data_IF_428224834325
#
_entry.id   IF_428224834325
#
_cell.length_a   1.000
_cell.length_b   1.000
_cell.length_c   1.000
_cell.angle_alpha   90.00
_cell.angle_beta   90.00
_cell.angle_gamma   90.00
#
_symmetry.space_group_name_H-M   'P 1'
#
loop_
_entity.id
_entity.type
_entity.pdbx_description
1 polymer ?
#
# COMPACT_ATOMS: atom_id res chain seq x y z
N UNK A 1 -1.96 15.10 4.95
CA UNK A 1 -3.35 14.01 4.94
C UNK A 1 -3.83 13.53 6.48
N UNK A 2 -4.35 13.85 7.00
CA UNK A 2 -4.66 13.63 8.10
C UNK A 2 -6.28 12.49 8.01
N UNK A 3 -5.87 11.12 8.52
CA UNK A 3 -7.25 10.50 8.56
C UNK A 3 -6.76 9.15 9.48
N UNK A 4 -7.42 9.00 10.32
CA UNK A 4 -7.02 7.69 11.33
C UNK A 4 -8.62 6.83 11.23
N UNK A 5 -8.45 5.83 10.74
CA UNK A 5 -9.45 4.31 10.68
C UNK A 5 -9.99 4.47 12.14
N UNK A 6 -9.62 4.55 13.39
CA UNK A 6 -10.36 3.82 14.35
C UNK A 6 -11.27 5.06 14.87
N UNK A 7 -10.26 6.55 14.55
CA UNK A 7 -11.72 7.81 14.92
C UNK A 7 -12.11 8.37 14.45
N UNK A 8 -11.70 8.40 12.58
CA UNK A 8 -12.79 9.39 11.99
C UNK A 8 -13.79 8.45 11.38
N UNK A 9 -15.24 8.72 11.64
CA UNK A 9 -16.27 8.19 11.37
C UNK A 9 -16.87 8.56 10.30
N UNK A 10 -16.15 10.21 9.87
CA UNK A 10 -16.58 10.89 8.71
C UNK A 10 -17.42 10.10 7.49
N UNK A 11 -18.58 10.83 7.17
CA UNK A 11 -19.16 10.26 5.87
C UNK A 11 -17.77 10.12 4.17
N UNK A 12 -16.65 11.79 4.91
CA UNK A 12 -15.78 11.23 3.80
C UNK A 12 -14.65 10.21 3.95
N UNK A 13 -14.80 9.82 5.26
CA UNK A 13 -13.85 8.23 5.31
C UNK A 13 -14.68 7.09 5.27
N UNK A 14 -15.84 7.10 4.77
CA UNK A 14 -16.40 5.59 4.14
C UNK A 14 -16.87 5.97 2.91
N UNK A 15 -16.53 7.38 2.50
CA UNK A 15 -16.21 7.15 1.04
C UNK A 15 -14.90 6.82 0.09
N UNK A 16 -13.54 7.27 1.06
CA UNK A 16 -12.37 7.24 1.10
C UNK A 16 -12.55 5.18 0.94
N UNK A 17 -12.96 4.96 2.34
CA UNK A 17 -12.47 3.63 2.30
C UNK A 17 -13.05 2.26 1.12
N UNK A 18 -14.50 3.10 0.82
CA UNK A 18 -14.96 2.73 -0.59
C UNK A 18 -14.58 2.49 -1.91
N UNK A 19 -13.89 3.80 -1.92
CA UNK A 19 -13.09 3.79 -3.08
C UNK A 19 -11.92 3.32 -3.34
N UNK A 20 -11.08 3.02 -2.23
CA UNK A 20 -9.86 1.83 -1.93
C UNK A 20 -10.79 0.71 -2.24
N UNK A 21 -11.38 -0.06 -1.45
CA UNK A 21 -12.09 -1.40 -1.57
C UNK A 21 -12.34 -1.44 -3.18
N UNK A 22 -12.85 -0.74 -4.15
CA UNK A 22 -13.31 -0.72 -5.58
C UNK A 22 -11.79 -1.30 -6.18
N UNK A 23 -10.88 -0.33 -5.49
CA UNK A 23 -9.30 -0.75 -6.08
C UNK A 23 -9.05 -1.87 -6.01
N UNK A 24 -8.98 -2.04 -4.68
CA UNK A 24 -8.53 -3.62 -4.39
C UNK A 24 -9.27 -4.64 -5.10
N UNK A 25 -10.50 -4.50 -5.05
CA UNK A 25 -11.72 -5.82 -5.11
C UNK A 25 -10.80 -6.07 -6.99
N UNK A 26 -10.64 -4.74 -7.68
CA UNK A 26 -10.68 -4.55 -9.01
C UNK A 26 -9.33 -5.12 -9.26
N UNK A 27 -8.12 -4.57 -8.62
CA UNK A 27 -6.89 -5.60 -8.75
C UNK A 27 -6.80 -6.99 -8.82
N UNK A 28 -7.66 -7.24 -8.04
CA UNK A 28 -7.84 -9.04 -7.65
C UNK A 28 -8.86 -9.56 -9.22
N UNK A 29 -10.16 -8.82 -9.50
CA UNK A 29 -10.69 -8.89 -10.61
C UNK A 29 -9.94 -8.37 -11.68
N UNK A 30 -9.36 -9.25 -12.82
CA UNK A 30 -9.06 -8.56 -13.62
C UNK A 30 -9.45 -8.71 -14.98
N UNK A 31 -10.95 -7.98 -15.22
CA UNK A 31 -11.71 -7.73 -16.37
C UNK A 31 -11.26 -6.63 -17.23
N UNK A 32 -11.05 -6.92 -18.82
CA UNK A 32 -10.63 -5.64 -19.52
C UNK A 32 -10.79 -4.37 -19.52
N UNK A 33 -11.82 -3.81 -18.80
CA UNK A 33 -12.54 -2.61 -19.25
C UNK A 33 -11.30 -2.03 -17.73
N UNK A 34 -10.49 -2.50 -17.41
CA UNK A 34 -9.41 -1.52 -16.49
C UNK A 34 -9.12 -0.37 -16.46
N UNK A 35 -8.23 0.43 -17.44
CA UNK A 35 -7.75 1.52 -17.04
C UNK A 35 -8.19 2.73 -16.74
N UNK A 36 -9.23 3.14 -17.70
CA UNK A 36 -9.73 4.28 -17.44
C UNK A 36 -10.62 4.09 -16.57
N UNK A 37 -11.48 3.26 -15.84
CA UNK A 37 -12.21 3.09 -14.62
C UNK A 37 -11.00 3.11 -13.36
N UNK A 38 -10.25 2.15 -13.23
CA UNK A 38 -8.92 2.27 -12.31
C UNK A 38 -8.62 3.84 -12.32
N UNK A 39 -8.32 4.54 -13.20
CA UNK A 39 -7.92 5.86 -13.32
C UNK A 39 -9.03 6.81 -12.54
N UNK A 40 -10.18 6.93 -13.24
CA UNK A 40 -11.53 7.71 -12.37
C UNK A 40 -11.46 7.20 -10.94
N UNK A 41 -10.92 5.79 -10.61
CA UNK A 41 -11.06 5.79 -9.01
C UNK A 41 -9.90 6.54 -8.23
N UNK A 42 -8.50 6.23 -9.20
CA UNK A 42 -7.81 6.80 -8.27
C UNK A 42 -7.71 8.34 -8.59
N UNK A 43 -8.53 9.32 -9.39
CA UNK A 43 -8.92 10.77 -9.43
C UNK A 43 -10.09 10.90 -8.23
N UNK A 44 -10.44 9.89 -7.92
CA UNK A 44 -11.88 9.85 -6.68
C UNK A 44 -10.96 10.19 -5.72
N UNK A 45 -9.72 9.50 -5.40
CA UNK A 45 -9.74 9.10 -4.05
C UNK A 45 -8.27 10.51 -3.92
N UNK A 46 -7.76 10.65 -4.78
CA UNK A 46 -7.09 12.19 -4.74
C UNK A 46 -7.86 13.46 -4.54
N UNK A 47 -8.75 13.19 -5.11
CA UNK A 47 -10.34 14.53 -4.84
C UNK A 47 -10.48 14.23 -3.11
N UNK A 48 -10.91 12.85 -2.71
CA UNK A 48 -11.51 13.05 -1.72
C UNK A 48 -10.16 12.94 -0.46
N UNK A 49 -8.93 12.87 -0.59
CA UNK A 49 -7.72 13.67 0.02
C UNK A 49 -7.54 14.67 0.03
N UNK A 50 -7.73 15.28 -1.29
CA UNK A 50 -7.39 16.90 -1.06
C UNK A 50 -8.75 17.50 -0.40
N UNK A 51 -9.61 17.48 -0.83
CA UNK A 51 -10.77 18.06 -0.48
C UNK A 51 -11.27 18.10 1.41
N UNK A 52 -10.87 16.59 2.19
CA UNK A 52 -11.44 16.36 2.90
C UNK A 52 -10.30 16.23 4.29
N UNK A 53 -9.06 15.88 3.50
CA UNK A 53 -8.64 15.47 4.88
C UNK A 53 -7.15 15.97 4.67
N UNK A 54 -6.82 17.19 3.39
CA UNK A 54 -5.93 17.99 3.64
C UNK A 54 -5.91 19.22 4.39
N UNK A 55 -4.43 19.20 5.43
CA UNK A 55 -4.99 20.24 6.14
C UNK A 55 -4.44 21.62 5.19
N UNK A 56 -5.27 22.57 5.62
CA UNK A 56 -4.54 23.84 5.48
C UNK A 56 -4.40 24.99 6.57
N UNK A 57 -3.32 25.98 6.94
CA UNK A 57 -2.75 26.43 7.37
C UNK A 57 -3.54 27.07 8.19
N UNK A 58 -4.89 27.26 8.30
CA UNK A 58 -5.76 27.95 8.80
C UNK A 58 -6.96 27.16 9.37
N UNK A 59 -6.89 25.90 8.94
CA UNK A 59 -7.71 24.40 9.65
C UNK A 59 -7.72 24.94 11.05
N UNK A 60 -8.63 24.38 11.84
CA UNK A 60 -8.91 24.47 13.44
C UNK A 60 -8.55 23.36 13.22
N UNK A 61 -8.46 21.97 12.62
CA UNK A 61 -7.62 20.57 12.83
C UNK A 61 -6.61 20.82 12.96
N UNK A 62 -5.79 21.79 12.93
CA UNK A 62 -3.93 22.19 13.14
C UNK A 62 -4.16 22.23 14.54
N UNK A 63 -5.28 22.61 15.29
CA UNK A 63 -5.02 22.64 16.92
C UNK A 63 -5.03 21.36 17.25
N UNK A 64 -6.21 20.79 17.19
CA UNK A 64 -6.53 19.06 17.50
C UNK A 64 -5.11 18.41 16.82
N UNK A 65 -4.38 18.97 15.87
CA UNK A 65 -2.78 17.90 15.22
C UNK A 65 -2.47 17.96 16.49
N UNK A 66 -1.71 19.46 16.64
CA UNK A 66 -0.99 19.69 17.76
C UNK A 66 -1.27 19.11 19.53
N UNK A 67 -2.37 18.43 18.97
CA UNK A 67 -2.85 18.04 20.52
C UNK A 67 -1.75 16.97 21.50
N UNK A 68 -1.33 16.97 22.57
CA UNK A 68 -0.33 16.04 23.57
C UNK A 68 -0.56 14.70 22.66
N UNK A 69 -2.02 14.16 22.55
CA UNK A 69 -2.32 12.89 21.70
C UNK A 69 -1.99 12.45 20.54
N UNK A 70 -2.30 13.36 19.66
CA UNK A 70 -1.83 13.47 18.26
C UNK A 70 -0.29 13.18 18.06
N UNK A 71 0.32 14.48 18.82
CA UNK A 71 2.01 14.59 18.83
C UNK A 71 2.08 13.02 19.41
N UNK A 72 2.41 12.29 19.67
CA UNK A 72 2.59 10.92 20.37
C UNK A 72 2.28 9.93 19.14
N UNK A 73 1.20 10.31 18.45
CA UNK A 73 0.69 9.27 17.26
C UNK A 73 1.96 9.42 16.53
N UNK A 74 2.57 10.69 15.83
CA UNK A 74 3.33 11.11 14.78
C UNK A 74 5.22 10.41 15.35
N UNK A 75 5.19 10.71 16.85
CA UNK A 75 6.20 10.01 17.61
C UNK A 75 6.61 8.73 17.30
N UNK A 76 5.17 8.18 17.91
CA UNK A 76 5.71 6.23 17.37
C UNK A 76 6.19 6.50 16.04
N UNK A 77 5.20 6.47 14.92
CA UNK A 77 4.95 6.63 13.51
C UNK A 77 6.68 7.06 13.70
N UNK A 78 7.34 7.91 13.60
CA UNK A 78 8.21 8.06 12.95
C UNK A 78 9.77 7.19 13.63
N UNK A 79 9.70 6.88 14.93
CA UNK A 79 10.49 6.23 15.59
C UNK A 79 10.16 4.79 14.92
N UNK A 80 9.04 4.14 14.62
CA UNK A 80 9.14 2.96 13.58
C UNK A 80 9.76 3.11 12.72
N UNK A 81 9.24 4.25 11.93
CA UNK A 81 10.00 4.35 10.72
C UNK A 81 11.24 4.59 10.55
N UNK A 82 11.85 5.60 11.30
CA UNK A 82 13.25 4.90 11.00
C UNK A 82 13.95 3.80 11.91
N UNK A 83 13.25 3.39 12.54
CA UNK A 83 14.08 2.29 13.26
C UNK A 83 13.62 0.49 12.77
N UNK A 84 12.88 0.20 11.33
CA UNK A 84 11.77 -0.75 11.83
C UNK A 84 13.20 -2.05 11.07
N UNK A 85 14.05 -1.73 10.10
CA UNK A 85 15.33 -2.73 10.14
C UNK A 85 15.98 -3.49 10.94
N UNK A 86 15.81 -2.78 12.40
CA UNK A 86 16.62 -3.11 13.87
C UNK A 86 15.83 -3.77 14.53
N UNK A 87 16.01 -4.49 15.76
CA UNK A 87 15.52 -4.87 16.69
C UNK A 87 14.98 -4.14 17.87
N UNK A 88 13.50 -4.18 17.23
CA UNK A 88 12.26 -2.94 17.73
C UNK A 88 11.27 -4.08 18.99
N UNK A 89 11.55 -3.33 20.42
CA UNK A 89 10.72 -3.77 21.21
C UNK A 89 9.81 -2.69 21.31
N UNK A 90 8.87 -3.09 22.42
CA UNK A 90 7.77 -1.73 23.09
C UNK A 90 8.60 -1.23 24.06
N UNK A 91 9.35 -1.91 24.98
CA UNK A 91 10.59 -1.51 25.81
C UNK A 91 11.53 -0.28 25.35
N UNK A 92 11.80 -0.26 23.82
CA UNK A 92 12.57 0.61 23.82
C UNK A 92 11.88 2.16 23.46
N UNK A 93 10.42 1.96 23.00
CA UNK A 93 9.67 2.95 22.53
C UNK A 93 9.23 3.81 23.97
N UNK A 94 9.11 2.56 25.41
CA UNK A 94 8.60 3.01 25.74
C UNK A 94 10.09 3.90 27.31
N UNK A 95 10.56 3.15 26.82
CA UNK A 95 12.29 4.56 27.88
C UNK A 95 11.81 6.03 26.57
N UNK A 96 11.93 6.13 25.45
CA UNK A 96 11.95 7.00 24.72
C UNK A 96 10.96 8.05 24.99
N UNK A 97 9.36 7.31 25.20
CA UNK A 97 8.14 8.56 25.41
C UNK A 97 8.50 8.54 27.34
N UNK A 98 9.21 7.99 28.01
CA UNK A 98 9.05 8.33 29.39
C UNK A 98 7.15 7.83 29.96
N UNK A 99 6.95 6.54 29.33
CA UNK A 99 5.91 5.90 29.05
C UNK A 99 5.80 4.33 29.84
N UNK A 100 5.25 4.11 30.47
CA UNK A 100 4.95 2.83 30.96
C UNK A 100 4.29 1.68 29.74
N UNK A 101 4.82 0.52 29.71
CA UNK A 101 4.47 -0.45 28.93
C UNK A 101 2.86 -0.57 29.02
N UNK A 102 2.13 -0.80 30.06
CA UNK A 102 0.97 -0.90 30.14
C UNK A 102 0.08 -0.25 29.49
N UNK A 103 0.62 1.42 29.71
CA UNK A 103 0.03 2.41 28.49
C UNK A 103 0.23 2.56 27.48
N UNK A 104 1.25 2.51 26.84
CA UNK A 104 1.70 2.54 25.86
C UNK A 104 1.29 1.25 25.04
N UNK A 105 1.37 0.18 25.40
CA UNK A 105 -0.02 -0.96 24.80
C UNK A 105 -1.39 -0.94 24.28
N UNK A 106 -1.74 -0.18 25.15
CA UNK A 106 -3.26 0.64 25.41
C UNK A 106 -3.46 1.46 24.22
N UNK A 107 -2.26 2.73 24.77
CA UNK A 107 -2.70 3.77 23.48
C UNK A 107 -2.29 2.67 22.32
N UNK A 108 -1.45 2.35 21.88
CA UNK A 108 -0.94 1.79 20.38
C UNK A 108 -2.40 0.91 19.94
N UNK A 109 -2.98 -0.16 20.80
CA UNK A 109 -4.48 -0.54 20.14
C UNK A 109 -5.25 0.22 20.16
N UNK A 110 -5.48 1.40 21.04
CA UNK A 110 -6.39 2.37 20.60
C UNK A 110 -6.39 3.00 19.55
N UNK A 111 -5.42 3.85 19.07
CA UNK A 111 -5.17 4.70 18.15
C UNK A 111 -4.75 4.01 17.06
N UNK A 112 -4.04 2.58 16.64
CA UNK A 112 -3.39 1.79 15.35
C UNK A 112 -4.05 0.38 15.72
N UNK A 113 -5.57 0.59 16.26
CA UNK A 113 -6.29 -0.57 16.13
C UNK A 113 -5.37 -2.22 16.05
N UNK A 114 -3.93 -2.08 16.43
CA UNK A 114 -3.08 -3.09 16.18
C UNK A 114 -2.28 -3.25 17.37
N UNK A 115 -1.02 -4.25 17.78
CA UNK A 115 -0.60 -4.56 19.05
C UNK A 115 0.93 -4.01 18.31
N UNK A 116 1.55 -4.00 19.73
CA UNK A 116 3.01 -2.62 18.69
C UNK A 116 3.47 -3.88 17.41
N UNK A 117 3.86 -4.90 17.97
CA UNK A 117 4.57 -6.13 17.25
C UNK A 117 3.71 -6.38 15.79
N UNK A 118 2.64 -6.00 15.68
CA UNK A 118 1.79 -6.32 14.25
C UNK A 118 2.22 -4.77 13.69
N UNK A 119 1.79 -3.97 14.38
CA UNK A 119 1.98 -2.33 13.60
C UNK A 119 3.39 -1.91 13.22
N UNK A 120 4.71 -2.61 13.80
CA UNK A 120 6.29 -3.13 13.33
C UNK A 120 6.26 -3.69 12.08
N UNK A 121 5.59 -5.15 12.26
CA UNK A 121 5.80 -5.61 11.21
C UNK A 121 4.83 -5.80 9.92
N UNK A 122 3.97 -4.74 9.74
CA UNK A 122 3.12 -4.07 8.55
C UNK A 122 4.25 -2.99 8.18
N UNK A 123 5.11 -2.34 9.33
CA UNK A 123 5.53 -1.29 8.47
C UNK A 123 7.01 -2.04 7.31
N UNK A 124 7.54 -3.12 7.88
CA UNK A 124 8.38 -4.19 7.21
C UNK A 124 7.92 -4.59 6.20
N UNK A 125 6.98 -5.39 6.06
CA UNK A 125 6.12 -6.08 5.11
C UNK A 125 6.06 -4.74 3.93
N UNK A 126 5.60 -3.82 4.12
CA UNK A 126 5.18 -2.75 3.33
C UNK A 126 6.49 -2.13 2.40
N UNK A 127 7.95 -2.01 3.25
CA UNK A 127 8.92 -2.07 2.21
C UNK A 127 9.34 -3.35 1.48
N UNK A 128 9.20 -4.23 2.15
CA UNK A 128 9.36 -5.67 1.71
C UNK A 128 8.87 -6.41 0.30
N UNK A 129 7.39 -5.37 0.27
CA UNK A 129 7.22 -5.84 -1.00
C UNK A 129 7.65 -5.31 -1.97
N UNK A 130 8.03 -3.88 -1.90
CA UNK A 130 8.43 -3.20 -3.48
C UNK A 130 10.16 -4.17 -3.38
N UNK A 131 10.96 -4.56 -2.52
CA UNK A 131 11.61 -5.79 -3.27
C UNK A 131 11.53 -6.65 -3.35
N UNK A 132 10.03 -7.23 -2.98
CA UNK A 132 9.90 -8.71 -3.41
C UNK A 132 9.39 -8.45 -4.73
N UNK A 133 8.72 -7.65 -5.68
CA UNK A 133 8.44 -7.35 -6.94
C UNK A 133 9.58 -6.68 -7.99
N UNK A 134 10.19 -5.90 -7.21
CA UNK A 134 11.43 -5.30 -7.81
C UNK A 134 12.46 -5.72 -7.90
N UNK A 135 12.94 -6.85 -7.28
CA UNK A 135 14.26 -7.15 -7.15
C UNK A 135 14.30 -8.61 -7.50
N UNK A 136 15.69 -9.29 -7.85
CA UNK A 136 16.01 -10.61 -7.61
C UNK A 136 16.38 -11.24 -6.38
N UNK A 137 16.14 -10.56 -5.39
CA UNK A 137 16.67 -10.63 -3.85
C UNK A 137 16.63 -11.81 -3.43
N UNK A 138 17.25 -13.05 -2.86
CA UNK A 138 16.54 -13.96 -1.96
C UNK A 138 15.24 -13.82 -0.97
N UNK A 139 14.43 -14.23 -1.00
CA UNK A 139 13.54 -13.58 0.09
C UNK A 139 13.78 -14.24 1.12
N UNK A 140 14.75 -14.62 1.64
CA UNK A 140 15.32 -14.92 3.12
C UNK A 140 16.22 -13.44 3.08
N UNK A 141 16.72 -13.01 1.64
CA UNK A 141 17.32 -11.67 2.59
C UNK A 141 17.10 -10.15 2.38
N UNK A 142 15.63 -10.59 1.77
CA UNK A 142 14.69 -9.40 1.81
C UNK A 142 14.36 -9.23 2.98
N UNK A 143 13.53 -10.58 3.57
CA UNK A 143 13.37 -10.64 5.00
C UNK A 143 14.16 -9.54 6.10
N UNK A 144 15.79 -10.13 6.18
CA UNK A 144 16.86 -9.98 6.74
C UNK A 144 16.75 -8.42 6.66
N UNK A 145 16.73 -7.83 5.59
CA UNK A 145 17.12 -6.66 5.29
C UNK A 145 16.35 -5.42 5.51
N UNK A 146 14.66 -6.21 6.03
CA UNK A 146 13.72 -5.30 6.25
C UNK A 146 13.31 -5.72 7.77
N UNK A 147 14.12 -6.08 8.10
CA UNK A 147 14.28 -6.32 10.39
C UNK A 147 13.61 -7.06 10.63
N UNK A 148 12.73 -8.18 9.96
CA UNK A 148 12.76 -9.89 10.41
C UNK A 148 13.40 -10.06 11.14
N UNK A 149 13.51 -11.11 12.29
CA UNK A 149 14.65 -11.88 13.09
C UNK A 149 14.73 -13.09 12.01
N UNK A 150 13.52 -13.77 11.80
CA UNK A 150 14.15 -14.85 10.66
C UNK A 150 13.00 -14.92 9.52
N UNK A 151 13.65 -15.79 8.43
CA UNK A 151 12.73 -15.81 7.25
C UNK A 151 11.13 -16.27 7.70
N UNK A 152 10.83 -17.12 8.65
CA UNK A 152 9.52 -17.81 8.80
C UNK A 152 9.10 -16.90 9.61
N UNK A 153 8.72 -15.93 10.57
CA UNK A 153 8.67 -15.09 10.97
C UNK A 153 7.72 -13.70 9.86
N UNK A 154 8.79 -13.54 8.51
CA UNK A 154 8.66 -13.09 7.58
C UNK A 154 7.51 -13.86 7.07
N UNK A 155 7.80 -14.61 6.75
CA UNK A 155 6.75 -15.89 5.91
C UNK A 155 5.19 -15.62 6.68
N UNK A 156 5.30 -16.15 8.09
CA UNK A 156 4.25 -15.89 8.85
C UNK A 156 3.66 -14.52 8.38
N UNK A 157 3.95 -13.60 8.83
CA UNK A 157 3.49 -12.25 8.88
C UNK A 157 3.09 -11.90 7.28
N UNK A 158 3.66 -12.53 6.43
CA UNK A 158 3.32 -11.92 4.93
C UNK A 158 2.00 -12.69 4.31
N UNK A 159 2.26 -14.30 4.87
CA UNK A 159 0.68 -14.69 4.90
C UNK A 159 -0.62 -14.25 5.27
N UNK A 160 -0.44 -13.94 6.41
CA UNK A 160 -1.21 -13.18 7.69
C UNK A 160 -2.05 -12.06 6.69
N UNK A 161 -0.99 -11.13 5.96
CA UNK A 161 -1.90 -10.24 5.30
C UNK A 161 -2.33 -10.18 3.68
N UNK A 162 -1.02 -10.86 3.46
CA UNK A 162 -1.41 -10.88 1.56
C UNK A 162 -2.01 -12.48 1.50
N UNK A 163 -2.23 -12.91 2.41
CA UNK A 163 -3.24 -14.57 1.95
C UNK A 163 -2.00 -15.47 1.70
N UNK A 164 -1.06 -15.51 0.58
CA UNK A 164 -0.10 -15.93 -0.26
C UNK A 164 1.26 -16.26 0.34
N UNK A 165 1.97 -17.27 0.27
CA UNK A 165 3.50 -16.90 0.57
C UNK A 165 3.94 -16.08 -0.39
N UNK A 166 5.43 -15.29 0.13
CA UNK A 166 6.35 -14.23 -0.66
C UNK A 166 6.83 -15.18 -1.88
N UNK A 167 7.12 -16.14 -2.22
CA UNK A 167 7.24 -16.96 -3.40
C UNK A 167 6.35 -16.85 -4.60
N UNK A 168 4.96 -17.23 -3.81
CA UNK A 168 3.45 -17.50 -4.66
C UNK A 168 3.19 -15.92 -5.19
N UNK A 169 3.40 -14.96 -3.60
CA UNK A 169 3.40 -13.83 -4.28
C UNK A 169 4.17 -13.21 -5.77
N UNK A 170 5.22 -13.42 -5.58
CA UNK A 170 6.35 -12.74 -6.61
C UNK A 170 6.35 -13.30 -7.61
N UNK A 171 5.76 -14.71 -7.68
CA UNK A 171 5.56 -15.66 -9.53
C UNK A 171 4.09 -15.00 -9.41
N UNK A 172 3.00 -14.31 -9.24
CA UNK A 172 1.77 -14.03 -9.25
C UNK A 172 2.12 -12.72 -10.13
N UNK A 173 2.82 -11.94 -9.35
CA UNK A 173 3.16 -10.47 -9.80
C UNK A 173 3.96 -10.21 -11.39
N UNK A 174 5.30 -10.84 -11.15
CA UNK A 174 6.30 -11.24 -12.46
C UNK A 174 5.42 -12.22 -13.59
N UNK A 175 4.40 -12.65 -13.42
CA UNK A 175 3.41 -13.69 -14.16
C UNK A 175 2.47 -12.47 -14.84
N UNK A 176 2.30 -11.64 -14.27
CA UNK A 176 1.26 -10.44 -14.41
C UNK A 176 2.15 -9.27 -15.32
N UNK A 177 3.28 -9.00 -15.39
CA UNK A 177 3.73 -7.93 -16.61
C UNK A 177 4.27 -8.98 -17.54
N UNK A 178 4.18 -9.86 -17.30
CA UNK A 178 4.90 -11.03 -18.72
C UNK A 178 3.51 -10.71 -19.62
N UNK A 179 2.46 -10.92 -19.14
CA UNK A 179 0.82 -11.07 -20.05
C UNK A 179 0.76 -9.84 -20.49
N UNK A 180 0.90 -8.58 -19.74
CA UNK A 180 0.95 -7.28 -19.97
C UNK A 180 1.75 -7.06 -21.15
N UNK A 181 3.09 -7.52 -21.07
CA UNK A 181 4.03 -6.91 -22.02
C UNK A 181 3.80 -7.58 -23.48
N UNK A 182 3.36 -8.81 -23.64
CA UNK A 182 3.23 -9.59 -24.43
C UNK A 182 2.06 -9.40 -24.48
N UNK A 183 0.52 -8.52 -24.23
CA UNK A 183 -0.17 -8.32 -25.05
C UNK A 183 -0.11 -6.41 -25.40
N UNK A 184 0.76 -5.79 -24.74
CA UNK A 184 0.95 -4.52 -25.60
C UNK A 184 1.78 -4.60 -26.51
N UNK A 185 2.35 -5.82 -26.83
CA UNK A 185 3.19 -6.14 -27.78
C UNK A 185 2.73 -6.21 -28.95
N UNK A 186 1.92 -7.50 -28.80
CA UNK A 186 0.59 -7.36 -30.19
C UNK A 186 -0.18 -6.65 -30.22
N UNK A 187 -0.91 -6.11 -29.45
CA UNK A 187 -1.43 -4.90 -29.57
C UNK A 187 -1.01 -3.86 -30.71
N UNK A 188 0.49 -3.93 -29.96
CA UNK A 188 1.52 -2.60 -31.13
C UNK A 188 2.05 -3.31 -32.66
N UNK A 189 2.10 -4.97 -32.88
CA UNK A 189 1.80 -5.04 -33.83
C UNK A 189 1.01 -4.88 -35.09
N UNK A 190 -0.21 -4.83 -33.81
CA UNK A 190 -1.58 -5.16 -35.08
C UNK A 190 -1.70 -3.57 -35.74
N UNK A 191 -1.31 -2.69 -34.62
CA UNK A 191 -1.40 -0.88 -35.24
C UNK A 191 -0.69 -0.95 -36.11
N UNK A 192 0.65 -1.17 -36.06
CA UNK A 192 1.81 -0.99 -36.63
C UNK A 192 1.41 -1.70 -38.34
N UNK A 193 0.80 -2.59 -38.46
CA UNK A 193 0.40 -3.58 -39.30
C UNK A 193 -1.10 -2.74 -40.30
N UNK A 194 -2.05 -2.77 -39.48
CA UNK A 194 -2.90 -1.82 -39.73
C UNK A 194 -2.34 -0.47 -40.52
N UNK A 195 -1.59 0.57 -39.82
CA UNK A 195 -1.45 1.54 -40.78
C UNK A 195 -0.37 1.39 -41.76
N UNK A 196 0.57 0.56 -41.86
CA UNK A 196 1.27 0.08 -42.81
C UNK A 196 0.10 -0.61 -44.42
N UNK A 197 -0.59 -1.54 -43.65
CA UNK A 197 -1.93 -1.26 -44.97
C UNK A 197 -2.23 -0.35 -45.50
N UNK A 198 -2.39 0.98 -44.13
CA UNK A 198 -3.49 1.75 -44.65
C UNK A 198 -2.69 2.79 -45.99
N UNK A 199 -1.41 3.04 -45.21
CA UNK A 199 -0.15 3.48 -46.31
C UNK A 199 0.53 2.73 -47.76
N UNK A 200 -0.12 1.91 -47.84
CA UNK A 200 -0.06 0.75 -49.02
C UNK A 200 -1.59 1.20 -49.57
N UNK A 201 -2.39 1.86 -49.41
CA UNK A 201 -3.63 1.76 -50.23
C UNK A 201 -4.67 0.43 -49.96
N UNK A 202 -4.31 -0.35 -49.72
CA UNK A 202 -5.46 -1.44 -49.91
C UNK A 202 -6.29 -1.26 -48.48
N UNK A 203 -7.73 -2.00 -49.00
CA UNK A 203 -9.17 -1.91 -48.41
C UNK A 203 -8.89 -2.23 -46.80
N UNK A 204 -9.60 -1.69 -45.65
CA UNK A 204 -9.30 -2.51 -44.56
C UNK A 204 -10.60 -3.32 -44.54
N UNK A 205 -10.16 -4.58 -43.65
CA UNK A 205 -11.16 -5.69 -43.65
C UNK A 205 -12.11 -5.16 -42.92
N UNK A 206 -13.36 -5.50 -43.37
CA UNK A 206 -14.67 -4.56 -42.27
C UNK A 206 -14.99 -5.85 -41.52
N UNK A 207 -14.88 -5.64 -40.51
CA UNK A 207 -14.77 -6.65 -39.26
C UNK A 207 -16.73 -6.94 -39.43
N UNK A 208 -17.27 -8.44 -40.05
CA UNK A 208 -18.23 -8.88 -39.61
C UNK A 208 -19.18 -8.53 -38.32
#
# INVERSE_FOLDING_TARGET
FWCNTVTDRSEAYDQLRHALDRILNRFYDREKEGEIYLNSIYYEVVYLLMSNFMIRGDDARIKEQFSPENSRIFEIQNYVQANYTKPLSLNDLTRKLYLSNAYLSKYIKKHFGLSFLEYVNNVRLFHAVDELIYSDKKITRIAMDNGFPTAAAFNKAFKEIYHLTPSAYRQKMHNSENIDEKKQGKEKQEVDLRVRKYLEGKPMPVDE
#
